data_IF_681320539806
#
_entry.id   IF_681320539806
#
_cell.length_a   1.000
_cell.length_b   1.000
_cell.length_c   1.000
_cell.angle_alpha   90.00
_cell.angle_beta   90.00
_cell.angle_gamma   90.00
#
_symmetry.space_group_name_H-M   'P 1'
#
loop_
_entity.id
_entity.type
_entity.pdbx_description
1 polymer ?
#
# COMPACT_ATOMS: atom_id res chain seq x y z
N UNK A 1 0.01 -13.41 -29.56
CA UNK A 1 -0.80 -12.40 -29.25
C UNK A 1 -1.76 -12.32 -29.99
N UNK A 2 -3.21 -12.78 -29.81
CA UNK A 2 -4.28 -12.12 -30.90
C UNK A 2 -4.77 -10.89 -30.22
N UNK A 3 -4.31 -10.42 -31.37
CA UNK A 3 -4.78 -8.19 -31.84
C UNK A 3 -6.47 -8.48 -30.88
N UNK A 4 -6.44 -7.76 -30.06
CA UNK A 4 -8.16 -7.17 -29.56
C UNK A 4 -8.18 -6.76 -30.34
N UNK A 5 -9.82 -6.96 -30.83
CA UNK A 5 -10.19 -5.91 -31.76
C UNK A 5 -10.65 -4.68 -31.47
N UNK A 6 -10.01 -3.42 -32.15
CA UNK A 6 -9.83 -2.30 -31.06
C UNK A 6 -11.31 -1.48 -31.04
N UNK A 7 -12.12 -1.98 -31.61
CA UNK A 7 -13.84 -1.79 -31.68
C UNK A 7 -14.70 -2.59 -30.56
N UNK A 8 -14.18 -3.65 -29.85
CA UNK A 8 -15.03 -4.42 -28.98
C UNK A 8 -15.27 -3.44 -28.17
N UNK A 9 -16.85 -3.51 -28.10
CA UNK A 9 -17.81 -2.74 -26.41
C UNK A 9 -17.24 -3.71 -25.17
N UNK A 10 -16.99 -3.75 -24.32
CA UNK A 10 -16.83 -4.00 -23.09
C UNK A 10 -17.65 -3.44 -21.83
N UNK A 11 -18.11 -4.53 -20.94
CA UNK A 11 -18.97 -3.92 -20.18
C UNK A 11 -18.38 -2.63 -19.01
N UNK A 12 -16.74 -3.39 -18.69
CA UNK A 12 -16.01 -2.76 -17.92
C UNK A 12 -14.99 -2.34 -18.34
N UNK A 13 -13.88 -1.29 -18.40
CA UNK A 13 -12.88 -0.96 -18.58
C UNK A 13 -12.05 -1.05 -17.12
N UNK A 14 -11.22 -1.56 -16.78
CA UNK A 14 -10.11 -1.05 -15.53
C UNK A 14 -9.07 -0.42 -16.11
N UNK A 15 -8.58 0.85 -15.86
CA UNK A 15 -7.24 1.65 -16.01
C UNK A 15 -6.40 1.10 -14.83
N UNK A 16 -5.40 0.60 -14.93
CA UNK A 16 -4.08 -0.11 -14.55
C UNK A 16 -3.97 -1.22 -13.67
N UNK A 17 -2.90 -2.05 -13.98
CA UNK A 17 -3.17 -3.77 -13.74
C UNK A 17 -2.52 -3.81 -12.58
N UNK A 18 -2.26 -2.62 -11.53
CA UNK A 18 -1.61 -2.87 -10.20
C UNK A 18 -2.13 -3.61 -9.34
N UNK A 19 -2.22 -3.40 -8.13
CA UNK A 19 -2.77 -3.98 -6.64
C UNK A 19 -4.69 -4.36 -7.35
N UNK A 20 -4.96 -3.09 -7.44
CA UNK A 20 -6.44 -2.56 -7.26
C UNK A 20 -7.35 -2.66 -7.77
N UNK A 21 -6.70 -2.71 -9.15
CA UNK A 21 -7.03 -2.97 -10.92
C UNK A 21 -7.29 -4.10 -11.00
N UNK A 22 -5.83 -4.87 -10.84
CA UNK A 22 -5.81 -6.74 -10.82
C UNK A 22 -6.78 -7.39 -9.74
N UNK A 23 -7.10 -6.84 -8.43
CA UNK A 23 -8.04 -7.45 -7.96
C UNK A 23 -9.31 -7.55 -8.20
N UNK A 24 -9.66 -6.43 -8.79
CA UNK A 24 -11.14 -6.21 -9.26
C UNK A 24 -11.29 -7.05 -10.19
N UNK A 25 -10.49 -6.92 -11.08
CA UNK A 25 -10.68 -7.71 -12.36
C UNK A 25 -10.54 -9.05 -11.90
N UNK A 26 -9.66 -9.84 -11.47
CA UNK A 26 -10.01 -11.19 -10.79
C UNK A 26 -11.03 -11.30 -9.90
N UNK A 27 -11.79 -10.78 -9.15
CA UNK A 27 -13.05 -10.81 -8.28
C UNK A 27 -14.09 -10.82 -9.86
N UNK A 28 -14.42 -9.53 -10.45
CA UNK A 28 -15.41 -10.02 -11.29
C UNK A 28 -15.05 -11.34 -11.98
N UNK A 29 -13.79 -11.88 -13.01
CA UNK A 29 -13.69 -13.39 -13.27
C UNK A 29 -14.37 -13.98 -12.59
N UNK A 30 -14.21 -14.23 -11.51
CA UNK A 30 -14.65 -14.87 -10.81
C UNK A 30 -15.92 -15.54 -9.97
N UNK A 31 -16.20 -14.12 -9.79
CA UNK A 31 -17.92 -14.01 -9.18
C UNK A 31 -18.76 -13.65 -10.07
N UNK A 32 -18.39 -12.97 -11.38
CA UNK A 32 -19.54 -12.17 -12.28
C UNK A 32 -18.88 -12.78 -13.44
N UNK A 33 -18.76 -14.03 -14.40
CA UNK A 33 -17.98 -14.16 -15.45
C UNK A 33 -18.94 -13.72 -17.31
N UNK A 34 -19.98 -13.61 -16.37
CA UNK A 34 -21.30 -12.77 -17.57
C UNK A 34 -20.10 -11.38 -18.20
N UNK A 35 -19.74 -10.64 -16.91
CA UNK A 35 -19.38 -9.32 -17.20
C UNK A 35 -17.87 -9.49 -17.84
N UNK A 36 -18.38 -9.04 -19.38
CA UNK A 36 -16.88 -8.40 -20.66
C UNK A 36 -15.90 -7.33 -20.00
N UNK A 37 -15.18 -7.15 -19.10
CA UNK A 37 -14.15 -6.50 -18.27
C UNK A 37 -12.88 -6.53 -19.81
N UNK A 38 -12.02 -5.74 -19.61
CA UNK A 38 -10.78 -5.04 -20.25
C UNK A 38 -9.97 -4.36 -19.29
N UNK A 39 -8.50 -4.91 -18.72
CA UNK A 39 -7.53 -4.45 -17.95
C UNK A 39 -6.63 -3.72 -18.60
N UNK A 40 -6.16 -2.28 -18.61
CA UNK A 40 -5.47 -1.35 -19.62
C UNK A 40 -4.35 -1.09 -18.94
N UNK A 41 -3.04 -1.84 -19.20
CA UNK A 41 -1.71 -1.87 -18.16
C UNK A 41 -0.38 -0.89 -19.20
N UNK A 42 0.00 0.07 -19.27
CA UNK A 42 1.14 0.20 -19.63
C UNK A 42 2.39 -0.37 -19.61
N UNK A 43 2.69 -0.66 -18.11
CA UNK A 43 3.61 -2.11 -17.85
C UNK A 43 3.32 -3.43 -17.34
N UNK A 44 4.12 -3.66 -16.89
CA UNK A 44 3.89 -5.19 -16.22
C UNK A 44 3.00 -4.94 -14.96
N UNK A 45 1.57 -5.95 -15.18
CA UNK A 45 0.79 -6.63 -14.90
C UNK A 45 1.31 -6.69 -13.26
N UNK A 46 0.74 -5.99 -12.17
CA UNK A 46 1.45 -6.09 -10.22
C UNK A 46 2.69 -5.26 -10.61
N UNK A 47 3.01 -4.88 -11.18
CA UNK A 47 4.45 -4.10 -10.95
C UNK A 47 5.63 -4.65 -10.22
N UNK A 48 6.11 -4.10 -9.20
CA UNK A 48 7.25 -4.49 -8.97
C UNK A 48 6.86 -4.75 -7.24
N UNK A 49 6.13 -5.16 -6.77
CA UNK A 49 6.26 -5.16 -5.48
C UNK A 49 5.59 -6.02 -4.50
N UNK A 50 6.41 -6.30 -2.99
CA UNK A 50 5.94 -7.21 -2.06
C UNK A 50 4.56 -6.41 -1.34
N UNK A 51 3.51 -7.29 -1.36
CA UNK A 51 2.52 -6.52 -0.56
C UNK A 51 2.31 -7.59 0.58
N UNK A 52 2.91 -7.22 1.59
CA UNK A 52 2.99 -8.26 3.47
C UNK A 52 1.86 -7.34 3.79
N UNK A 53 0.75 -8.24 5.06
CA UNK A 53 -0.17 -8.09 5.57
C UNK A 53 -0.39 -8.81 6.69
N UNK A 54 -1.15 -8.83 7.70
CA UNK A 54 -1.49 -9.80 8.64
C UNK A 54 -2.57 -10.37 7.84
N UNK A 55 -2.56 -11.56 8.81
CA UNK A 55 -3.90 -12.27 8.53
C UNK A 55 -5.61 -12.09 8.76
N UNK A 56 -4.91 -11.52 9.53
CA UNK A 56 -6.03 -10.38 10.67
C UNK A 56 -6.67 -8.90 9.76
N UNK A 57 -5.79 -8.79 8.34
CA UNK A 57 -6.36 -8.09 7.78
C UNK A 57 -7.47 -7.90 6.29
N UNK A 58 -7.52 -9.31 6.61
CA UNK A 58 -8.52 -9.85 4.88
C UNK A 58 -9.43 -10.96 6.30
N UNK A 59 -10.51 -10.25 5.83
CA UNK A 59 -12.36 -10.80 6.32
C UNK A 59 -11.82 -12.75 5.92
N UNK A 60 -12.89 -13.27 6.54
CA UNK A 60 -12.40 -14.59 5.71
C UNK A 60 -13.27 -15.06 5.08
N UNK A 61 -14.57 -14.14 4.83
CA UNK A 61 -15.28 -13.98 3.26
C UNK A 61 -14.43 -13.76 2.40
N UNK A 62 -13.67 -13.17 1.98
CA UNK A 62 -12.51 -12.24 0.84
C UNK A 62 -11.41 -13.84 1.03
N UNK A 63 -11.88 -14.79 2.00
CA UNK A 63 -10.23 -15.63 1.39
C UNK A 63 -10.37 -16.23 -0.18
N UNK A 64 -10.87 -16.32 -0.45
CA UNK A 64 -11.77 -16.86 -2.06
C UNK A 64 -10.92 -16.24 -3.25
N UNK A 65 -10.77 -14.71 -2.74
CA UNK A 65 -9.68 -13.96 -3.65
C UNK A 65 -8.56 -13.95 -2.82
N UNK A 66 -8.06 -14.08 -1.84
CA UNK A 66 -6.47 -13.76 -1.95
C UNK A 66 -5.71 -14.82 -1.31
N UNK A 67 -6.02 -15.89 -0.68
CA UNK A 67 -5.26 -16.88 -0.44
C UNK A 67 -4.44 -17.70 -2.09
N UNK A 68 -5.59 -17.96 -2.93
CA UNK A 68 -4.66 -18.09 -4.07
C UNK A 68 -3.23 -17.13 -4.13
N UNK A 69 -3.47 -16.02 -4.01
CA UNK A 69 -2.60 -15.01 -4.18
C UNK A 69 -1.01 -14.96 -3.52
N UNK A 70 -0.82 -15.32 -2.31
CA UNK A 70 0.06 -15.91 -1.01
C UNK A 70 1.00 -16.90 -1.68
N UNK A 71 1.97 -15.64 -1.38
CA UNK A 71 3.57 -16.44 -2.18
C UNK A 71 4.15 -17.09 -0.74
N UNK A 72 4.23 -16.11 0.44
CA UNK A 72 4.57 -16.71 1.22
C UNK A 72 3.96 -16.66 2.79
N UNK A 73 3.98 -17.42 3.79
CA UNK A 73 3.16 -17.38 5.08
C UNK A 73 4.20 -17.35 6.30
N UNK A 74 4.21 -16.68 7.30
CA UNK A 74 4.88 -16.89 8.48
C UNK A 74 4.15 -17.39 9.56
N UNK A 75 3.71 -17.69 10.81
CA UNK A 75 2.91 -17.91 11.89
C UNK A 75 3.08 -16.79 13.01
N UNK A 76 4.11 -15.99 12.50
CA UNK A 76 4.59 -15.10 13.96
C UNK A 76 5.80 -14.09 12.91
N UNK A 77 6.02 -12.53 14.37
CA UNK A 77 6.65 -11.87 13.57
C UNK A 77 7.17 -11.40 14.66
N UNK A 78 8.93 -10.78 14.06
CA UNK A 78 9.39 -10.26 15.16
C UNK A 78 9.64 -8.70 15.47
N UNK A 79 9.57 -7.65 16.25
CA UNK A 79 10.32 -6.56 15.94
C UNK A 79 11.24 -6.04 17.01
N UNK A 80 12.13 -4.93 16.58
CA UNK A 80 13.60 -4.75 17.48
C UNK A 80 13.45 -3.25 17.29
N UNK A 81 13.39 -2.84 19.38
CA UNK A 81 14.04 -1.18 19.09
C UNK A 81 14.81 -1.78 19.90
N UNK A 82 15.33 -0.04 20.54
CA UNK A 82 16.62 0.09 21.33
C UNK A 82 16.10 -0.69 22.61
N UNK A 83 15.27 0.23 23.20
CA UNK A 83 14.70 -0.71 24.88
C UNK A 83 13.11 -1.66 24.85
N UNK A 84 12.71 -2.70 23.22
CA UNK A 84 11.99 -3.33 23.40
C UNK A 84 12.18 -4.26 21.88
N UNK A 85 12.13 -5.52 21.81
CA UNK A 85 12.17 -6.39 21.22
C UNK A 85 10.84 -7.55 21.70
N UNK A 86 10.61 -8.08 20.55
CA UNK A 86 9.70 -9.22 21.19
C UNK A 86 8.91 -9.74 19.62
N UNK A 87 8.59 -10.89 19.54
CA UNK A 87 7.91 -11.36 18.87
C UNK A 87 6.68 -11.64 19.22
N UNK A 88 5.67 -11.17 18.16
CA UNK A 88 4.45 -11.39 17.90
C UNK A 88 3.80 -12.75 17.33
N UNK A 89 2.72 -13.40 18.45
CA UNK A 89 2.06 -14.31 17.15
C UNK A 89 1.16 -14.25 16.56
N UNK A 90 0.94 -13.16 15.66
CA UNK A 90 0.47 -13.16 14.36
C UNK A 90 0.43 -13.41 13.03
N UNK A 91 -0.10 -14.08 12.59
CA UNK A 91 0.13 -15.13 11.07
C UNK A 91 0.60 -13.54 9.99
N UNK A 92 1.19 -14.01 9.38
CA UNK A 92 1.86 -12.63 9.03
C UNK A 92 2.15 -13.12 6.94
N UNK A 93 1.50 -12.49 6.23
CA UNK A 93 1.56 -13.01 4.49
C UNK A 93 2.08 -12.21 3.95
N UNK A 94 3.06 -12.63 2.65
CA UNK A 94 2.98 -12.07 1.21
C UNK A 94 2.33 -12.31 0.49
N UNK A 95 2.22 -11.28 -0.56
CA UNK A 95 2.08 -11.29 -2.04
C UNK A 95 3.03 -10.46 -3.14
N UNK A 96 3.70 -11.59 -3.46
CA UNK A 96 4.63 -11.02 -4.70
C UNK A 96 3.75 -10.60 -5.91
N UNK A 97 4.38 -9.70 -6.44
CA UNK A 97 4.32 -9.45 -7.67
C UNK A 97 4.36 -10.06 -8.81
N UNK A 98 5.05 -11.41 -9.19
CA UNK A 98 5.41 -12.08 -9.91
C UNK A 98 3.89 -13.40 -9.84
N UNK A 99 3.97 -13.50 -8.24
CA UNK A 99 2.77 -14.50 -8.08
C UNK A 99 1.15 -14.08 -8.17
N UNK A 100 0.92 -12.48 -8.09
CA UNK A 100 -0.26 -11.93 -8.64
C UNK A 100 -0.41 -12.13 -10.13
N UNK A 101 1.07 -11.47 -10.38
CA UNK A 101 0.77 -11.89 -12.15
C UNK A 101 0.05 -13.19 -12.73
N UNK A 102 0.85 -14.03 -12.35
CA UNK A 102 0.62 -15.41 -12.30
C UNK A 102 -0.62 -15.68 -12.36
N UNK A 103 -1.34 -15.53 -10.87
CA UNK A 103 -2.58 -15.91 -10.84
C UNK A 103 -3.71 -15.37 -12.00
N UNK A 104 -3.42 -14.04 -11.73
CA UNK A 104 -4.45 -13.03 -12.94
C UNK A 104 -3.85 -13.72 -14.51
N UNK A 105 -2.94 -14.00 -14.87
CA UNK A 105 -2.84 -14.69 -16.24
C UNK A 105 -3.78 -16.09 -16.11
N UNK A 106 -3.18 -16.77 -15.04
CA UNK A 106 -3.82 -18.17 -14.90
C UNK A 106 -5.58 -18.30 -14.90
N UNK A 107 -6.27 -17.22 -14.56
CA UNK A 107 -7.63 -17.25 -14.47
C UNK A 107 -8.24 -16.00 -15.28
N UNK A 108 -7.77 -15.09 -15.78
CA UNK A 108 -8.16 -13.79 -16.54
C UNK A 108 -8.17 -14.21 -17.76
N UNK A 109 -8.70 -14.58 -18.90
CA UNK A 109 -8.39 -14.58 -20.44
C UNK A 109 -6.98 -13.34 -20.70
N UNK A 110 -6.10 -13.88 -21.11
CA UNK A 110 -5.25 -12.78 -22.13
C UNK A 110 -5.85 -11.81 -23.33
N UNK A 111 -7.10 -11.83 -23.76
CA UNK A 111 -7.77 -11.12 -24.53
C UNK A 111 -8.14 -9.55 -23.42
N UNK A 112 -8.30 -10.21 -22.51
CA UNK A 112 -8.77 -9.24 -21.34
C UNK A 112 -7.51 -8.19 -20.85
N UNK A 113 -6.83 -8.75 -21.47
CA UNK A 113 -5.35 -7.23 -21.00
C UNK A 113 -4.92 -7.16 -22.35
N UNK A 114 -5.07 -5.10 -22.26
CA UNK A 114 -4.41 -4.43 -23.28
C UNK A 114 -3.14 -4.25 -22.70
N UNK A 115 -1.70 -4.63 -22.82
CA UNK A 115 -0.56 -3.42 -23.06
C UNK A 115 -0.38 -2.29 -23.61
N UNK A 116 -1.06 -0.93 -23.32
CA UNK A 116 -1.11 0.05 -23.88
C UNK A 116 -1.22 1.83 -23.14
N UNK A 117 -0.67 2.58 -22.81
CA UNK A 117 -0.59 3.55 -22.55
C UNK A 117 -2.03 4.54 -22.52
N UNK A 118 -2.48 5.00 -21.73
CA UNK A 118 -4.23 5.70 -21.57
C UNK A 118 -3.69 7.07 -21.47
N UNK A 119 -4.02 7.39 -22.96
CA UNK A 119 -3.96 9.24 -23.17
C UNK A 119 -5.31 9.70 -22.59
N UNK A 120 -6.58 9.52 -22.62
CA UNK A 120 -7.41 10.23 -22.00
C UNK A 120 -8.72 8.69 -21.65
N UNK A 121 -9.65 9.46 -20.51
CA UNK A 121 -10.77 8.44 -20.18
C UNK A 121 -11.61 9.32 -19.90
N UNK A 122 -12.83 8.89 -20.63
CA UNK A 122 -14.35 9.52 -20.20
C UNK A 122 -15.11 8.47 -19.77
N UNK A 123 -16.47 8.35 -19.35
CA UNK A 123 -17.38 7.54 -19.38
C UNK A 123 -17.52 6.99 -20.90
N UNK A 124 -17.77 5.71 -20.70
CA UNK A 124 -17.98 4.80 -21.61
C UNK A 124 -16.60 4.78 -23.22
N UNK A 125 -15.69 5.53 -22.98
CA UNK A 125 -14.44 5.59 -23.89
C UNK A 125 -13.09 5.93 -23.19
N UNK A 126 -12.64 4.82 -24.05
CA UNK A 126 -10.77 5.40 -23.18
C UNK A 126 -10.15 5.28 -24.69
N UNK A 127 -9.33 6.30 -24.38
CA UNK A 127 -8.12 6.28 -25.52
C UNK A 127 -6.84 5.75 -25.29
N UNK A 128 -6.02 5.08 -26.23
CA UNK A 128 -4.73 4.63 -26.08
C UNK A 128 -4.01 5.43 -26.57
N UNK A 129 -2.26 5.55 -26.43
CA UNK A 129 -1.70 6.18 -27.01
C UNK A 129 -1.39 5.46 -28.37
N UNK A 130 -1.74 4.98 -28.81
CA UNK A 130 -1.46 4.11 -30.04
C UNK A 130 -2.49 4.78 -31.34
N UNK A 131 -3.17 5.25 -30.63
CA UNK A 131 -4.68 5.85 -31.39
C UNK A 131 -5.91 4.43 -31.38
N UNK A 132 -5.75 3.67 -30.57
CA UNK A 132 -6.95 2.30 -30.12
C UNK A 132 -7.78 3.00 -29.49
N UNK A 133 -8.52 2.68 -29.21
CA UNK A 133 -10.20 3.62 -28.79
C UNK A 133 -11.07 1.75 -27.84
N UNK A 134 -10.92 2.09 -26.71
CA UNK A 134 -12.08 1.20 -26.04
C UNK A 134 -13.29 1.95 -26.04
N UNK A 135 -14.27 1.19 -25.81
CA UNK A 135 -15.48 1.95 -25.53
C UNK A 135 -15.95 1.03 -24.92
N UNK A 136 -16.81 1.17 -23.59
CA UNK A 136 -16.93 0.30 -22.48
C UNK A 136 -18.07 1.30 -21.63
N UNK A 137 -19.34 0.35 -21.12
CA UNK A 137 -20.38 0.37 -20.37
C UNK A 137 -20.17 1.32 -19.52
N UNK A 138 -18.67 1.17 -18.55
CA UNK A 138 -18.06 2.04 -17.28
C UNK A 138 -17.00 1.65 -17.42
N UNK A 139 -16.03 2.65 -16.79
CA UNK A 139 -14.15 3.09 -16.84
C UNK A 139 -14.27 3.11 -15.01
N UNK A 140 -13.39 2.34 -14.41
CA UNK A 140 -12.79 2.43 -13.45
C UNK A 140 -11.42 2.65 -13.48
N UNK A 141 -10.73 3.83 -13.11
CA UNK A 141 -9.78 4.42 -12.85
C UNK A 141 -8.68 4.16 -11.85
N UNK A 142 -7.88 3.32 -11.56
CA UNK A 142 -7.51 2.31 -10.78
C UNK A 142 -5.49 2.91 -10.87
N UNK A 143 -5.10 3.89 -11.85
CA UNK A 143 -3.46 4.43 -12.30
C UNK A 143 -3.07 5.16 -10.87
N UNK A 144 -2.74 4.63 -10.33
CA UNK A 144 -1.76 5.30 -9.46
C UNK A 144 -2.68 6.67 -8.39
N UNK A 145 -1.53 7.36 -7.68
CA UNK A 145 -2.25 8.30 -6.86
C UNK A 145 -2.92 9.58 -7.88
N UNK A 146 -3.82 10.54 -7.41
CA UNK A 146 -3.97 11.62 -7.45
C UNK A 146 -3.14 12.66 -7.12
N UNK A 147 -3.64 14.33 -7.29
CA UNK A 147 -2.94 15.04 -7.31
C UNK A 147 -2.03 15.32 -5.45
N UNK A 148 -1.19 14.62 -4.88
CA UNK A 148 -1.00 14.25 -3.73
C UNK A 148 -1.08 16.20 -3.03
N UNK A 149 -0.58 17.27 -3.47
CA UNK A 149 -0.24 18.15 -3.13
C UNK A 149 -1.63 18.81 -2.40
N UNK A 150 -3.44 18.20 -2.65
CA UNK A 150 -3.77 18.68 -1.93
C UNK A 150 -3.68 18.13 -0.33
N UNK A 151 -2.74 17.18 -0.01
CA UNK A 151 -3.02 16.42 1.49
C UNK A 151 -1.57 17.30 2.09
N UNK A 152 -2.13 17.14 3.67
CA UNK A 152 -0.96 17.32 4.10
C UNK A 152 -0.21 16.13 4.26
N UNK A 153 1.40 15.95 3.82
CA UNK A 153 2.02 14.47 4.19
C UNK A 153 3.11 14.84 5.17
N UNK A 154 3.63 13.38 5.32
CA UNK A 154 5.20 13.12 5.87
C UNK A 154 4.78 12.30 4.78
N UNK A 155 6.07 11.65 5.03
CA UNK A 155 6.71 10.31 3.89
C UNK A 155 6.98 8.87 4.15
N UNK A 156 6.87 7.97 3.73
CA UNK A 156 6.92 6.35 4.20
C UNK A 156 8.33 6.35 2.93
N UNK A 157 9.48 6.37 2.73
CA UNK A 157 10.24 5.98 1.37
C UNK A 157 10.92 5.32 1.82
N UNK A 158 11.47 4.15 0.94
CA UNK A 158 12.01 2.85 1.15
C UNK A 158 13.05 2.46 0.24
N UNK A 159 14.41 1.55 0.12
CA UNK A 159 14.78 0.83 -0.85
C UNK A 159 14.75 -0.50 -0.18
N UNK A 160 14.08 -1.68 -1.59
CA UNK A 160 14.44 -2.63 -0.95
C UNK A 160 15.11 -3.98 -2.10
N UNK A 161 15.60 -4.64 -1.42
CA UNK A 161 16.60 -5.63 -2.40
C UNK A 161 16.42 -6.93 -1.45
N UNK A 162 16.08 -7.92 -2.38
CA UNK A 162 16.15 -9.37 -2.38
C UNK A 162 17.49 -10.24 -3.06
N UNK A 163 18.50 -10.31 -1.31
CA UNK A 163 19.72 -10.96 -1.27
C UNK A 163 19.60 -12.55 -1.53
N UNK A 164 20.58 -13.12 -2.66
CA UNK A 164 20.47 -14.38 -2.06
C UNK A 164 22.11 -14.66 -1.21
N UNK A 165 22.22 -15.62 0.11
CA UNK A 165 23.54 -15.03 0.41
C UNK A 165 24.17 -16.70 0.30
N UNK A 166 25.57 -16.44 1.02
CA UNK A 166 26.08 -17.71 0.25
C UNK A 166 25.78 -18.85 1.19
N UNK A 167 25.42 -18.94 2.21
CA UNK A 167 25.08 -19.44 3.25
C UNK A 167 23.83 -19.03 3.66
N UNK A 168 23.00 -20.08 4.79
CA UNK A 168 21.99 -19.57 4.92
C UNK A 168 21.54 -18.43 6.17
N UNK A 169 21.15 -17.67 5.69
CA UNK A 169 20.93 -16.40 6.73
C UNK A 169 20.34 -16.57 7.98
N UNK A 170 19.94 -17.14 8.29
CA UNK A 170 19.30 -17.96 9.97
C UNK A 170 18.10 -17.46 10.56
N UNK A 171 17.78 -16.29 9.18
CA UNK A 171 16.04 -15.47 9.96
C UNK A 171 14.82 -16.78 9.67
N UNK A 172 14.32 -16.79 10.60
CA UNK A 172 13.13 -18.02 10.50
C UNK A 172 11.42 -16.89 9.92
N UNK A 173 11.85 -15.95 10.72
CA UNK A 173 10.34 -15.00 10.60
C UNK A 173 10.48 -13.91 10.06
N UNK A 174 9.37 -12.81 9.40
CA UNK A 174 9.58 -11.93 9.31
C UNK A 174 10.41 -10.82 10.54
N UNK A 175 11.25 -9.85 10.09
CA UNK A 175 10.91 -8.75 10.89
C UNK A 175 10.65 -7.36 10.04
N UNK A 176 9.47 -7.18 11.05
CA UNK A 176 8.38 -6.04 10.48
C UNK A 176 9.33 -4.78 10.66
N UNK A 177 9.96 -4.39 11.97
CA UNK A 177 10.49 -3.52 11.97
C UNK A 177 11.97 -3.47 13.16
N UNK A 178 12.93 -3.63 12.38
CA UNK A 178 14.32 -3.26 12.85
C UNK A 178 15.03 -2.12 13.25
N UNK A 179 14.35 -1.48 14.57
CA UNK A 179 14.57 -0.25 14.37
C UNK A 179 16.07 0.01 15.69
N UNK A 180 16.72 -0.87 15.63
CA UNK A 180 17.64 -1.16 16.57
C UNK A 180 19.24 -0.15 15.64
N UNK A 181 18.93 -0.07 15.06
CA UNK A 181 19.69 0.94 13.26
C UNK A 181 19.86 2.37 13.55
N UNK A 182 20.75 2.84 13.31
CA UNK A 182 21.00 4.44 13.75
C UNK A 182 19.67 5.13 12.72
N UNK A 183 19.06 6.16 13.63
CA UNK A 183 18.32 6.95 13.55
C UNK A 183 18.70 7.76 12.62
N UNK A 184 18.51 7.60 11.18
CA UNK A 184 18.62 9.17 9.88
C UNK A 184 17.61 9.42 9.37
N UNK A 185 17.92 10.73 9.45
CA UNK A 185 16.60 11.43 8.33
C UNK A 185 15.46 10.83 8.91
N UNK A 186 14.79 11.24 10.19
CA UNK A 186 13.58 11.31 10.93
C UNK A 186 13.81 9.17 11.55
N UNK A 187 12.54 8.35 11.69
CA UNK A 187 12.28 7.25 11.99
C UNK A 187 12.83 6.45 11.42
N UNK A 188 13.72 5.38 11.31
CA UNK A 188 14.67 4.73 10.53
C UNK A 188 14.38 3.05 11.11
N UNK A 189 14.10 2.12 10.05
CA UNK A 189 14.19 0.76 10.61
C UNK A 189 14.74 -0.23 9.17
N UNK A 190 14.78 -1.39 9.74
CA UNK A 190 14.91 -2.49 8.49
C UNK A 190 13.86 -3.08 8.56
N UNK A 191 13.21 -3.72 7.50
CA UNK A 191 12.45 -4.98 6.90
C UNK A 191 12.88 -5.95 6.40
N UNK A 192 12.61 -7.02 7.10
CA UNK A 192 13.16 -8.51 6.78
C UNK A 192 11.66 -9.13 6.01
N UNK A 193 12.24 -9.93 5.15
CA UNK A 193 11.32 -11.23 4.65
C UNK A 193 12.19 -12.29 4.09
N UNK A 194 12.21 -13.29 5.33
CA UNK A 194 12.94 -14.55 4.67
C UNK A 194 12.00 -15.70 3.25
N UNK A 195 12.34 -15.09 2.59
CA UNK A 195 11.93 -15.92 1.23
C UNK A 195 12.16 -16.95 1.29
N UNK A 196 13.55 -17.48 1.32
CA UNK A 196 13.89 -18.84 0.82
C UNK A 196 14.80 -19.07 2.44
N UNK A 197 16.09 -20.42 2.34
CA UNK A 197 16.76 -20.71 3.03
C UNK A 197 18.22 -19.43 3.57
N UNK A 198 18.06 -19.39 1.66
CA UNK A 198 19.47 -17.96 1.15
C UNK A 198 18.90 -16.94 0.38
N UNK A 199 17.65 -16.60 0.46
CA UNK A 199 16.97 -15.39 -0.52
C UNK A 199 16.46 -14.44 0.88
N UNK A 200 16.50 -13.66 1.23
CA UNK A 200 15.86 -12.87 2.13
C UNK A 200 15.80 -11.30 1.40
N UNK A 201 14.75 -10.75 1.57
CA UNK A 201 14.24 -9.65 1.44
C UNK A 201 14.58 -8.15 2.58
N UNK A 202 15.45 -7.44 2.35
CA UNK A 202 15.65 -6.38 3.10
C UNK A 202 15.48 -4.98 2.73
N UNK A 203 14.71 -4.67 3.51
CA UNK A 203 14.29 -3.07 2.84
C UNK A 203 14.65 -2.25 4.41
N UNK A 204 15.41 -0.80 3.53
CA UNK A 204 15.91 0.39 4.43
C UNK A 204 14.65 1.24 4.17
N UNK A 205 13.97 1.66 5.46
CA UNK A 205 12.65 2.09 5.54
C UNK A 205 12.79 3.59 6.53
N UNK A 206 12.28 4.33 5.92
CA UNK A 206 12.05 5.73 6.65
C UNK A 206 10.75 6.38 6.81
N UNK A 207 10.05 7.07 7.98
CA UNK A 207 9.43 8.21 8.44
C UNK A 207 9.90 9.21 8.65
N UNK A 208 9.93 9.70 7.46
CA UNK A 208 10.56 11.36 7.03
C UNK A 208 9.82 13.35 6.41
N UNK A 209 10.16 13.70 6.86
CA UNK A 209 9.34 14.74 6.67
C UNK A 209 9.79 15.43 5.03
N UNK A 210 10.37 14.84 4.28
CA UNK A 210 10.82 14.76 2.98
C UNK A 210 10.71 13.74 1.83
N UNK A 211 9.77 13.34 0.66
CA UNK A 211 9.46 12.62 -0.31
C UNK A 211 11.21 12.29 -1.27
N UNK A 212 12.24 12.93 -0.95
CA UNK A 212 13.79 13.01 -1.49
C UNK A 212 14.44 11.49 -1.07
N UNK A 213 14.44 10.51 -2.69
CA UNK A 213 14.90 8.79 -2.41
C UNK A 213 16.50 9.40 -2.86
N UNK A 214 17.15 9.04 -1.94
CA UNK A 214 18.59 8.66 -2.45
C UNK A 214 19.06 6.88 -2.51
N UNK A 215 18.63 6.43 -3.70
CA UNK A 215 18.31 4.85 -4.00
C UNK A 215 20.50 4.42 -3.58
N UNK A 216 21.13 5.17 -4.21
CA UNK A 216 22.46 4.23 -4.06
C UNK A 216 22.79 4.21 -2.23
N UNK A 217 22.48 5.69 -1.48
CA UNK A 217 22.23 5.81 -0.50
C UNK A 217 22.01 4.86 0.37
N UNK A 218 20.44 4.42 0.21
CA UNK A 218 20.14 3.11 0.83
C UNK A 218 20.46 1.83 0.74
N UNK A 219 20.66 1.81 -0.71
CA UNK A 219 21.11 0.34 -1.37
C UNK A 219 22.93 0.19 -0.68
N UNK A 220 23.52 1.25 0.01
CA UNK A 220 24.92 1.16 0.82
C UNK A 220 24.56 0.65 2.42
N UNK A 221 23.72 1.13 2.48
CA UNK A 221 22.56 0.99 4.08
C UNK A 221 22.48 -0.66 3.93
N UNK A 222 21.53 -0.73 3.14
CA UNK A 222 21.41 -2.51 3.03
C UNK A 222 22.58 -3.23 2.81
N UNK A 223 23.36 -2.78 2.16
CA UNK A 223 24.71 -3.87 2.08
C UNK A 223 25.39 -3.93 3.76
N UNK A 224 25.80 -2.92 4.45
CA UNK A 224 26.13 -2.97 5.47
C UNK A 224 25.63 -3.23 6.63
N UNK A 225 24.06 -3.20 6.35
CA UNK A 225 23.20 -4.08 7.31
C UNK A 225 23.25 -5.56 7.18
N UNK A 226 23.60 -6.07 6.30
CA UNK A 226 23.98 -7.29 5.79
C UNK A 226 24.72 -7.99 6.09
N UNK A 227 26.10 -7.14 5.83
CA UNK A 227 27.41 -7.33 6.54
C UNK A 227 27.43 -7.36 7.86
N UNK A 228 26.80 -6.96 8.72
CA UNK A 228 26.98 -6.53 10.31
C UNK A 228 26.27 -7.85 10.57
N UNK A 229 25.45 -8.39 10.09
CA UNK A 229 25.02 -9.20 10.35
C UNK A 229 25.51 -10.88 10.07
N UNK A 230 26.95 -10.67 9.43
CA UNK A 230 27.75 -11.67 8.81
C UNK A 230 27.45 -12.63 7.78
N UNK A 231 26.17 -11.67 6.88
CA UNK A 231 25.68 -12.27 5.70
C UNK A 231 26.45 -11.99 4.83
N UNK A 232 26.74 -13.05 3.48
CA UNK A 232 28.08 -12.63 2.23
C UNK A 232 26.94 -12.75 1.28
N UNK A 233 26.77 -11.86 0.31
CA UNK A 233 25.87 -11.61 -0.54
C UNK A 233 26.62 -12.14 -2.20
N UNK A 234 25.42 -13.24 -2.35
CA UNK A 234 26.37 -13.70 -4.20
C UNK A 234 25.96 -12.69 -5.20
N UNK A 235 24.55 -12.81 -4.61
CA UNK A 235 23.63 -11.94 -6.01
C UNK A 235 22.55 -10.82 -5.50
N UNK A 236 21.87 -10.02 -6.12
CA UNK A 236 21.06 -9.29 -5.97
C UNK A 236 19.61 -9.65 -6.61
N UNK A 237 18.49 -10.02 -6.83
CA UNK A 237 17.79 -10.24 -7.51
C UNK A 237 16.44 -9.45 -7.67
N UNK A 238 15.97 -8.65 -6.71
CA UNK A 238 14.61 -7.59 -6.55
C UNK A 238 15.48 -6.19 -5.79
N UNK A 239 15.25 -5.81 -6.88
CA UNK A 239 15.10 -4.04 -6.73
C UNK A 239 13.91 -3.30 -6.24
N UNK A 240 13.55 -2.97 -5.24
CA UNK A 240 12.33 -2.40 -4.70
C UNK A 240 12.27 -0.63 -4.36
N UNK A 241 11.57 0.09 -4.58
CA UNK A 241 11.91 1.75 -3.84
C UNK A 241 10.46 2.12 -4.18
N UNK A 242 9.98 2.77 -3.20
CA UNK A 242 8.74 4.21 -3.01
C UNK A 242 9.28 5.17 -1.95
N UNK A 243 7.73 6.00 -2.20
CA UNK A 243 8.00 7.05 -1.58
C UNK A 243 6.34 7.08 -1.44
N UNK A 244 5.72 6.51 -0.42
CA UNK A 244 4.57 6.63 0.27
C UNK A 244 4.16 7.54 0.88
N UNK A 245 2.93 8.49 0.39
CA UNK A 245 2.48 9.61 1.24
C UNK A 245 1.98 8.72 2.75
N UNK A 246 2.36 9.73 3.74
CA UNK A 246 2.08 9.23 5.23
C UNK A 246 1.02 10.68 5.77
N UNK A 247 -0.22 10.58 5.60
CA UNK A 247 -1.24 11.38 6.09
C UNK A 247 -1.59 12.19 7.29
N UNK A 248 -1.55 13.00 7.11
CA UNK A 248 -1.38 14.38 8.27
C UNK A 248 -2.71 14.50 8.14
N UNK A 249 -3.53 14.88 7.14
CA UNK A 249 -4.44 15.92 7.02
C UNK A 249 -4.39 16.94 5.61
N UNK A 250 -5.51 17.03 5.06
CA UNK A 250 -5.57 17.88 3.56
C UNK A 250 -6.61 18.24 3.25
N UNK A 251 -6.94 18.86 2.17
CA UNK A 251 -8.67 18.44 1.36
C UNK A 251 -8.59 17.32 0.63
N UNK A 252 -9.43 16.00 1.22
CA UNK A 252 -9.59 15.02 0.37
C UNK A 252 -10.57 15.15 -0.69
N UNK A 253 -11.67 16.11 -0.67
CA UNK A 253 -12.68 16.53 -2.11
C UNK A 253 -11.65 17.18 -2.92
N UNK A 254 -10.69 18.02 -2.79
CA UNK A 254 -9.85 18.21 -3.72
C UNK A 254 -8.96 17.04 -4.18
N UNK A 255 -8.38 16.38 -3.53
CA UNK A 255 -7.96 15.21 -4.08
C UNK A 255 -8.53 14.10 -4.47
N UNK A 256 -9.56 13.67 -4.34
CA UNK A 256 -10.30 12.94 -5.02
C UNK A 256 -11.07 13.59 -6.39
N UNK A 257 -11.08 15.07 -6.47
CA UNK A 257 -11.75 16.12 -7.56
C UNK A 257 -10.32 15.94 -8.74
N UNK A 258 -9.23 15.96 -8.29
CA UNK A 258 -7.84 16.13 -8.77
C UNK A 258 -8.01 15.47 -10.29
N UNK A 259 -8.19 13.96 -9.59
CA UNK A 259 -8.25 13.19 -11.09
C UNK A 259 -9.89 13.06 -11.88
N UNK A 260 -10.60 13.97 -11.91
CA UNK A 260 -11.86 14.23 -12.91
C UNK A 260 -12.56 13.55 -11.79
N UNK A 261 -14.46 13.74 -12.24
CA UNK A 261 -14.99 13.46 -11.22
C UNK A 261 -16.30 12.68 -11.91
N UNK A 262 -15.78 12.43 -12.96
CA UNK A 262 -16.96 11.51 -13.61
C UNK A 262 -16.53 10.05 -13.71
N UNK A 263 -15.54 9.31 -13.58
CA UNK A 263 -14.85 8.17 -13.57
C UNK A 263 -14.69 7.32 -11.90
N UNK A 264 -15.58 6.41 -12.08
CA UNK A 264 -14.71 5.42 -10.84
C UNK A 264 -13.61 5.41 -10.63
N UNK A 265 -13.27 5.35 -8.98
CA UNK A 265 -12.12 5.24 -8.85
C UNK A 265 -11.49 4.14 -7.73
N UNK A 266 -10.27 3.54 -7.82
CA UNK A 266 -10.12 2.52 -7.02
C UNK A 266 -8.58 2.88 -6.44
N UNK A 267 -7.88 1.84 -5.42
CA UNK A 267 -6.41 1.88 -4.78
C UNK A 267 -6.32 3.66 -4.61
N UNK A 268 -4.64 3.46 -5.14
CA UNK A 268 -4.34 4.91 -4.54
C UNK A 268 -5.25 5.84 -5.40
N UNK A 269 -5.44 5.94 -6.33
CA UNK A 269 -6.18 7.38 -7.24
C UNK A 269 -7.55 7.31 -6.54
N UNK A 270 -8.35 6.26 -5.32
CA UNK A 270 -9.52 6.94 -4.58
C UNK A 270 -8.78 7.24 -3.30
N UNK A 271 -7.77 7.22 -2.83
CA UNK A 271 -7.43 8.01 -1.59
C UNK A 271 -7.65 6.27 -0.53
N UNK A 272 -7.45 5.30 -1.02
CA UNK A 272 -7.88 3.91 -0.35
C UNK A 272 -6.45 3.46 0.05
N UNK A 273 -6.06 3.61 1.11
CA UNK A 273 -4.64 2.72 1.70
C UNK A 273 -4.75 3.47 2.92
N UNK A 274 -3.62 3.31 4.23
CA UNK A 274 -3.84 3.68 5.81
C UNK A 274 -2.95 4.36 5.53
N UNK A 275 -3.76 5.59 6.14
CA UNK A 275 -3.08 7.30 6.58
C UNK A 275 -1.58 6.71 6.59
N UNK A 276 -1.20 6.31 8.02
CA UNK A 276 0.11 5.75 8.98
C UNK A 276 1.37 4.77 8.11
N UNK A 277 0.12 3.82 7.05
CA UNK A 277 1.74 2.75 7.10
C UNK A 277 1.83 3.05 5.42
N UNK A 278 0.72 3.44 4.73
CA UNK A 278 0.76 3.30 3.13
C UNK A 278 -0.08 2.30 3.14
N UNK A 279 -0.10 1.11 3.47
CA UNK A 279 -0.96 -0.28 3.39
C UNK A 279 -1.93 0.07 2.54
N UNK A 280 -2.60 -0.35 1.22
CA UNK A 280 -3.80 -0.23 0.61
C UNK A 280 -3.91 -1.93 0.40
N UNK A 281 -3.31 -2.66 0.39
CA UNK A 281 -4.07 -4.39 0.35
C UNK A 281 -5.32 -4.76 0.85
N UNK A 282 -5.41 -4.12 2.44
CA UNK A 282 -6.65 -4.23 2.95
C UNK A 282 -7.71 -3.93 2.14
N UNK A 283 -7.62 -2.11 1.81
CA UNK A 283 -8.77 -1.64 0.94
C UNK A 283 -8.81 -2.22 -0.27
N UNK A 284 -7.83 -2.39 -0.85
CA UNK A 284 -7.66 -3.05 -2.61
C UNK A 284 -9.03 -4.52 -2.64
N UNK A 285 -8.79 -5.21 -1.31
CA UNK A 285 -9.90 -6.12 -1.42
C UNK A 285 -11.09 -5.89 -0.96
N UNK A 286 -11.06 -5.14 -0.01
CA UNK A 286 -12.85 -5.09 0.72
C UNK A 286 -13.62 -4.05 -0.51
N UNK A 287 -12.73 -3.16 -1.63
CA UNK A 287 -13.51 -2.49 -2.76
C UNK A 287 -13.81 -3.11 -4.01
N UNK A 288 -12.81 -4.47 -4.11
CA UNK A 288 -12.94 -5.64 -5.01
C UNK A 288 -13.99 -6.59 -5.03
N UNK A 289 -14.11 -6.99 -3.53
CA UNK A 289 -15.06 -7.74 -3.24
C UNK A 289 -16.56 -7.07 -3.02
N UNK A 290 -16.50 -6.03 -3.11
CA UNK A 290 -17.85 -5.07 -2.55
C UNK A 290 -18.15 -4.76 -4.45
N UNK A 291 -17.57 -4.62 -5.45
CA UNK A 291 -17.41 -4.34 -6.53
C UNK A 291 -18.08 -5.66 -7.45
N UNK A 292 -17.77 -6.91 -6.93
CA UNK A 292 -18.27 -8.12 -7.33
C UNK A 292 -19.35 -8.21 -6.90
N UNK A 293 -19.85 -7.78 -5.86
CA UNK A 293 -21.01 -8.32 -5.21
C UNK A 293 -22.28 -7.44 -5.26
N UNK A 294 -21.96 -6.51 -5.94
CA UNK A 294 -23.42 -5.34 -6.82
C UNK A 294 -23.58 -6.04 -8.02
N UNK A 295 -24.73 -5.88 -7.96
CA UNK A 295 -25.71 -6.05 -9.11
C UNK A 295 -25.39 -4.79 -10.74
N UNK A 296 -26.11 -3.71 -9.78
CA UNK A 296 -25.62 -2.93 -10.98
C UNK A 296 -24.27 -1.74 -10.92
N UNK A 297 -23.22 -2.63 -11.94
CA UNK A 297 -22.41 -2.32 -12.28
C UNK A 297 -22.39 -1.46 -13.99
N UNK A 298 -23.56 -0.39 -13.69
CA UNK A 298 -23.27 0.89 -14.98
C UNK A 298 -22.95 2.07 -14.52
N UNK A 299 -21.92 2.63 -15.10
CA UNK A 299 -21.13 3.68 -14.84
C UNK A 299 -21.74 4.96 -13.73
N UNK A 300 -22.46 4.95 -13.38
CA UNK A 300 -23.10 5.78 -12.56
C UNK A 300 -23.43 5.69 -11.16
N UNK A 301 -23.62 3.84 -11.40
CA UNK A 301 -23.59 3.27 -10.00
C UNK A 301 -22.30 3.19 -9.34
N UNK A 302 -21.15 2.95 -10.65
CA UNK A 302 -19.65 2.52 -10.08
C UNK A 302 -19.11 3.35 -9.60
N UNK A 303 -19.47 4.79 -10.15
CA UNK A 303 -18.92 6.33 -9.35
C UNK A 303 -19.61 6.78 -8.06
N UNK A 304 -21.04 6.28 -7.83
CA UNK A 304 -21.14 6.83 -6.56
C UNK A 304 -20.76 5.85 -5.53
N UNK A 305 -21.08 4.31 -5.90
CA UNK A 305 -20.31 3.37 -4.71
C UNK A 305 -18.90 3.68 -4.34
N UNK A 306 -17.98 3.78 -5.38
CA UNK A 306 -16.47 4.18 -5.30
C UNK A 306 -16.22 5.17 -4.19
N UNK A 307 -16.95 6.28 -4.68
CA UNK A 307 -16.83 7.93 -3.97
C UNK A 307 -17.27 7.49 -2.62
N UNK A 308 -18.55 6.78 -2.72
CA UNK A 308 -18.90 6.93 -0.89
C UNK A 308 -17.88 5.62 -0.31
N UNK A 309 -17.34 4.81 -0.88
CA UNK A 309 -16.52 3.46 0.07
C UNK A 309 -15.16 4.91 0.15
N UNK A 310 -14.98 5.66 -0.40
CA UNK A 310 -13.15 6.43 -0.64
C UNK A 310 -13.89 7.33 0.74
N UNK A 311 -14.90 8.27 0.61
CA UNK A 311 -15.57 9.15 1.56
C UNK A 311 -15.65 8.93 2.92
N UNK A 312 -16.30 7.40 2.98
CA UNK A 312 -16.40 6.52 4.50
C UNK A 312 -15.19 6.33 4.73
N UNK A 313 -14.18 5.69 3.86
CA UNK A 313 -13.11 5.17 4.49
C UNK A 313 -12.28 6.64 5.10
N UNK A 314 -12.27 7.73 4.25
CA UNK A 314 -11.49 8.76 4.67
C UNK A 314 -11.83 9.30 6.08
N UNK A 315 -13.22 9.79 6.43
CA UNK A 315 -13.78 9.87 7.29
C UNK A 315 -13.53 9.16 8.95
N UNK A 316 -13.50 7.57 8.84
CA UNK A 316 -13.52 7.19 9.82
C UNK A 316 -12.05 6.62 9.85
N UNK A 317 -10.81 7.44 9.24
CA UNK A 317 -9.43 7.22 9.55
C UNK A 317 -9.09 8.55 10.34
N UNK A 318 -9.76 9.45 10.87
CA UNK A 318 -9.63 10.60 11.64
C UNK A 318 -8.81 10.84 12.82
N UNK A 319 -8.87 9.25 13.95
CA UNK A 319 -7.88 8.84 14.52
C UNK A 319 -6.50 8.43 14.04
N UNK A 320 -6.27 8.00 12.71
CA UNK A 320 -4.73 7.68 12.37
C UNK A 320 -4.61 9.22 11.96
N UNK A 321 -4.76 9.82 11.13
CA UNK A 321 -4.35 11.18 10.57
C UNK A 321 -4.29 12.24 11.74
N UNK A 322 -4.68 11.80 12.96
CA UNK A 322 -4.46 12.26 14.38
C UNK A 322 -3.41 11.81 15.02
N UNK A 323 -2.65 10.63 14.73
CA UNK A 323 -1.98 9.88 15.82
C UNK A 323 -0.26 10.85 14.55
N UNK A 324 -0.68 10.25 12.59
CA UNK A 324 0.44 11.05 11.97
C UNK A 324 0.82 12.27 12.14
N UNK A 325 -0.19 13.14 12.46
CA UNK A 325 -0.02 14.40 13.27
C UNK A 325 0.71 14.38 14.51
N UNK A 326 0.76 13.71 15.85
CA UNK A 326 1.33 14.01 16.78
C UNK A 326 3.16 13.56 16.19
N UNK A 327 3.12 12.42 15.09
CA UNK A 327 4.14 11.60 15.02
C UNK A 327 5.07 12.67 14.35
N UNK A 328 4.45 13.23 13.25
CA UNK A 328 5.29 14.24 12.12
C UNK A 328 5.57 15.70 13.03
N UNK A 329 4.81 15.98 14.01
CA UNK A 329 4.92 17.48 14.38
C UNK A 329 4.83 18.05 15.35
N UNK A 330 5.19 16.58 15.93
CA UNK A 330 5.12 16.79 17.65
C UNK A 330 6.91 15.67 18.11
N UNK A 331 6.83 14.79 17.68
CA UNK A 331 8.18 14.19 17.51
C UNK A 331 9.40 14.75 17.24
N UNK A 332 10.30 14.52 17.48
CA UNK A 332 11.84 15.40 16.79
C UNK A 332 11.68 13.89 16.19
N UNK A 333 12.31 14.08 14.54
CA UNK A 333 12.55 13.04 13.52
C UNK A 333 13.35 11.91 14.49
N UNK A 334 14.73 12.20 14.90
CA UNK A 334 15.35 10.97 15.86
C UNK A 334 14.61 10.40 16.61
N UNK A 335 13.80 10.96 17.32
CA UNK A 335 12.90 10.26 18.50
C UNK A 335 11.87 9.65 18.50
N UNK A 336 11.08 9.72 16.76
CA UNK A 336 10.20 9.04 16.35
C UNK A 336 10.23 7.40 16.47
N UNK A 337 11.21 6.95 16.80
CA UNK A 337 10.81 5.71 16.87
C UNK A 337 10.53 5.17 18.24
N UNK A 338 10.52 6.14 19.59
CA UNK A 338 10.24 5.95 20.71
C UNK A 338 8.04 5.88 20.46
N UNK A 339 8.21 6.48 19.92
CA UNK A 339 6.80 6.23 19.29
C UNK A 339 6.08 4.99 19.08
N UNK A 340 7.13 4.26 18.08
CA UNK A 340 6.60 3.08 17.81
C UNK A 340 6.79 1.51 18.90
N UNK A 341 8.19 2.33 19.18
CA UNK A 341 8.88 1.44 20.66
C UNK A 341 7.52 1.18 21.43
N UNK A 342 6.79 2.57 21.96
CA UNK A 342 5.59 1.89 22.98
C UNK A 342 4.14 1.31 22.12
N UNK A 343 4.48 1.82 21.28
CA UNK A 343 3.13 1.13 20.69
C UNK A 343 3.17 -0.34 20.36
N UNK A 344 4.79 -1.14 20.38
CA UNK A 344 4.96 -2.25 20.03
C UNK A 344 4.36 -3.10 21.43
N UNK A 345 4.62 -2.29 22.54
CA UNK A 345 4.40 -2.63 24.12
C UNK A 345 2.74 -3.83 24.01
N UNK A 346 2.11 -2.74 23.17
CA UNK A 346 0.45 -2.88 23.36
C UNK A 346 0.25 -4.48 22.93
N UNK A 347 -0.95 -4.94 23.37
CA UNK A 347 -1.82 -6.27 23.09
C UNK A 347 -1.60 -6.46 21.85
N UNK A 348 -1.31 -7.97 21.12
CA UNK A 348 -0.73 -7.95 19.40
C UNK A 348 -2.53 -8.01 18.86
N UNK A 349 -3.80 -8.22 19.14
CA UNK A 349 -4.67 -7.82 18.97
C UNK A 349 -4.68 -6.57 18.74
N UNK A 350 -4.67 -5.77 19.33
CA UNK A 350 -4.58 -4.10 19.13
C UNK A 350 -4.11 -3.69 18.08
N UNK A 351 -2.85 -4.59 18.21
CA UNK A 351 -1.66 -3.98 16.99
C UNK A 351 -1.73 -4.41 15.66
N UNK A 352 -2.79 -5.99 15.33
CA UNK A 352 -3.62 -5.70 14.37
C UNK A 352 -4.40 -5.38 13.66
N UNK A 353 -5.66 -5.04 14.78
CA UNK A 353 -6.81 -4.13 14.28
C UNK A 353 -6.41 -2.75 14.14
N UNK A 354 -5.28 -2.30 14.71
CA UNK A 354 -4.13 -0.72 13.77
C UNK A 354 -4.14 -1.06 12.80
N UNK A 355 -3.15 -2.44 12.16
CA UNK A 355 -2.96 -2.45 10.78
C UNK A 355 -3.88 -2.51 9.71
N UNK A 356 -5.49 -3.15 10.22
CA UNK A 356 -6.32 -3.14 9.09
C UNK A 356 -7.06 -1.98 8.98
N UNK A 357 -6.59 -0.72 9.51
CA UNK A 357 -7.16 0.48 9.87
C UNK A 357 -9.08 0.31 10.63
N UNK A 358 -9.04 -0.31 11.83
CA UNK A 358 -10.09 -1.18 12.55
C UNK A 358 -10.31 -1.01 13.65
N UNK A 359 -9.14 -0.08 14.05
CA UNK A 359 -9.19 -0.08 15.89
C UNK A 359 -10.24 0.75 16.26
N UNK A 360 -10.65 0.30 17.50
CA UNK A 360 -12.25 0.58 18.45
C UNK A 360 -11.83 1.39 19.30
N UNK A 361 -12.78 2.20 19.56
CA UNK A 361 -12.55 3.19 20.34
C UNK A 361 -11.70 3.26 21.97
N UNK A 362 -11.79 1.36 22.18
CA UNK A 362 -10.93 0.98 23.51
C UNK A 362 -9.48 1.21 23.25
N UNK A 363 -9.57 0.87 21.63
CA UNK A 363 -8.10 0.91 21.26
C UNK A 363 -7.42 1.81 20.79
N UNK A 364 -8.11 3.13 20.47
CA UNK A 364 -7.93 4.32 20.50
C UNK A 364 -7.38 5.21 22.25
N UNK A 365 -8.08 5.14 22.98
CA UNK A 365 -7.88 5.09 24.10
C UNK A 365 -6.56 4.56 24.38
N UNK A 366 -6.85 3.74 24.47
CA UNK A 366 -5.50 2.82 24.75
C UNK A 366 -4.51 3.07 23.86
N UNK A 367 -4.19 3.43 23.14
CA UNK A 367 -2.81 4.05 22.21
C UNK A 367 -2.07 5.36 22.87
N UNK A 368 -3.30 6.41 22.94
CA UNK A 368 -3.15 7.36 23.72
C UNK A 368 -3.00 7.38 25.24
N UNK A 369 -3.43 6.40 26.29
CA UNK A 369 -3.25 6.40 27.31
C UNK A 369 -1.98 6.02 27.98
N UNK A 370 -1.23 6.79 29.10
CA UNK A 370 -0.17 6.33 29.59
C UNK A 370 0.79 8.12 29.17
N UNK A 371 2.09 7.78 29.93
CA UNK A 371 3.12 8.79 29.66
C UNK A 371 3.28 8.93 27.93
N UNK A 372 3.13 10.01 27.68
CA UNK A 372 3.42 10.18 26.19
C UNK A 372 4.76 10.26 25.42
N UNK A 373 4.82 9.39 24.73
CA UNK A 373 6.25 9.40 24.64
C UNK A 373 7.03 11.03 23.60
N UNK A 374 5.85 12.61 23.40
CA UNK A 374 5.92 13.36 23.06
C UNK A 374 5.51 14.19 24.13
N UNK A 375 6.06 15.57 24.42
CA UNK A 375 5.52 16.93 24.79
C UNK A 375 4.09 16.55 25.03
N UNK A 376 3.49 17.18 25.71
CA UNK A 376 1.98 17.08 25.78
C UNK A 376 1.62 18.34 25.22
N UNK A 377 2.62 19.49 25.63
CA UNK A 377 2.37 20.97 24.76
C UNK A 377 2.48 20.72 23.66
N UNK A 378 3.10 20.39 22.70
CA UNK A 378 3.75 20.51 21.50
C UNK A 378 2.64 19.23 20.75
N UNK A 379 2.05 18.13 21.00
CA UNK A 379 0.88 17.67 20.71
C UNK A 379 -0.15 18.16 20.25
N UNK A 380 -0.93 18.64 21.62
CA UNK A 380 -1.87 20.05 21.46
C UNK A 380 -1.65 21.14 20.77
N UNK A 381 -0.56 21.40 20.72
CA UNK A 381 -0.84 22.63 19.75
C UNK A 381 -0.38 22.42 18.37
N UNK A 382 -0.04 21.06 18.34
CA UNK A 382 0.28 20.41 16.77
C UNK A 382 -1.07 20.18 16.19
N UNK A 383 -2.28 19.87 17.13
CA UNK A 383 -3.62 19.67 16.24
C UNK A 383 -4.22 20.77 16.80
N UNK A 384 -3.94 21.74 16.91
CA UNK A 384 -4.41 22.55 16.86
C UNK A 384 -4.10 24.00 15.89
N UNK A 385 -2.80 23.64 15.27
CA UNK A 385 -1.98 24.49 14.52
C UNK A 385 -2.26 24.52 12.89
N UNK A 386 -3.13 23.57 12.47
CA UNK A 386 -3.79 23.02 11.23
C UNK A 386 -3.01 23.96 10.50
N UNK A 387 -1.64 24.10 10.24
CA UNK A 387 -0.94 24.78 9.13
C UNK A 387 -0.23 23.68 8.04
N UNK A 388 -0.75 24.66 7.02
CA UNK A 388 -0.22 24.55 5.59
C UNK A 388 1.06 24.37 5.04
N UNK A 389 1.40 23.15 4.90
CA UNK A 389 2.90 23.29 4.38
C UNK A 389 3.26 23.48 2.71
N UNK A 390 4.27 24.44 2.58
CA UNK A 390 4.30 24.83 0.73
C UNK A 390 4.45 23.88 0.14
N UNK A 391 3.52 24.01 -0.96
CA UNK A 391 2.77 22.73 -2.03
C UNK A 391 4.67 22.73 -2.57
N UNK A 392 4.74 21.12 -2.45
CA UNK A 392 6.07 20.55 -3.45
C UNK A 392 4.99 19.81 -5.10
N UNK A 393 6.12 20.46 -5.71
CA UNK A 393 5.70 19.65 -7.00
C UNK A 393 6.44 18.00 -7.06
N UNK A 394 5.64 16.79 -7.01
CA UNK A 394 5.87 16.04 -7.70
C UNK A 394 7.09 15.77 -9.13
N UNK A 395 8.50 15.47 -9.05
CA UNK A 395 9.02 15.79 -10.43
C UNK A 395 8.58 14.45 -10.82
N UNK A 396 7.97 14.42 -12.31
CA UNK A 396 8.08 13.19 -12.90
C UNK A 396 9.07 12.75 -13.00
#
# INVERSE_FOLDING_TARGET
>A
MADADPTATVDLAILGGGLAGGLIALALTLRRPEVRIVVVEEATVGGNHIWSHFASDVDQSAGWLVEPLIAHRWPAYDVAFPAHARTLPAPYRSITSERFAAVLAARIPAHCFVSARVTAARPGRVELADGGVITAGAVIDARGPGDASTLDLGWQKFVGQTLHTTQPHGVTRPMVMDATVEQLDGYRFVYLLPLGERDIFVEDTYYSDSPDLDRPLLAARIAAYAAARGWSTESTSRLESGVLPVVVGGDFTAYWNSTGTELAKAGMRAGLFHPTTGYSLPDAIRLACVIAAVEDLSHPALVELTRDHAFAAWAGRGFYRALDTMLFRAAEPAERYKVLERFYRLGPGLVQRFYAAESTWTDQVRILAGRPPVPIGRAFGSLLSGRRHPTWRLMT
#
